data_IF_066995507493
#
_entry.id   IF_066995507493
#
_cell.length_a   1.000
_cell.length_b   1.000
_cell.length_c   1.000
_cell.angle_alpha   90.00
_cell.angle_beta   90.00
_cell.angle_gamma   90.00
#
_symmetry.space_group_name_H-M   'P 1'
#
loop_
_entity.id
_entity.type
_entity.pdbx_description
1 polymer ?
#
# COMPACT_ATOMS: atom_id res chain seq x y z
N UNK A 1 -12.25 1.22 0.97
CA UNK A 1 -10.19 2.00 0.67
C UNK A 1 -9.78 1.16 1.35
N UNK A 2 -8.69 0.66 0.78
CA UNK A 2 -7.64 -0.31 1.80
C UNK A 2 -7.17 0.38 2.73
N UNK A 3 -6.82 -0.63 3.61
CA UNK A 3 -5.76 -0.28 4.79
C UNK A 3 -5.17 0.35 5.09
N UNK A 4 -4.31 0.73 3.86
CA UNK A 4 -2.95 1.37 3.62
C UNK A 4 -3.16 2.94 3.34
N UNK A 5 -4.23 2.71 2.81
CA UNK A 5 -4.89 4.68 2.14
C UNK A 5 -5.24 4.94 3.12
N UNK A 6 -5.81 4.02 4.12
CA UNK A 6 -6.40 4.56 5.16
C UNK A 6 -5.64 5.02 6.46
N UNK A 7 -4.44 4.19 6.89
CA UNK A 7 -3.59 4.71 7.70
C UNK A 7 -2.99 5.38 7.24
N UNK A 8 -2.06 5.28 6.23
CA UNK A 8 -1.31 6.11 5.40
C UNK A 8 -0.89 7.64 4.84
N UNK A 9 -2.35 7.66 4.25
CA UNK A 9 -2.62 8.81 3.77
C UNK A 9 -3.76 9.77 4.18
N UNK A 10 -4.14 9.76 5.25
CA UNK A 10 -5.29 10.45 6.26
C UNK A 10 -4.65 10.72 7.59
N UNK A 11 -4.96 11.60 7.90
CA UNK A 11 -4.29 12.05 9.54
C UNK A 11 -5.49 11.57 10.31
N UNK A 12 -5.45 10.96 11.63
CA UNK A 12 -6.35 10.46 12.25
C UNK A 12 -6.98 12.04 13.41
N UNK A 13 -6.35 13.11 12.81
CA UNK A 13 -7.06 14.00 13.45
C UNK A 13 -8.07 14.59 12.53
N UNK A 14 -8.34 13.75 11.68
CA UNK A 14 -9.54 14.70 10.96
C UNK A 14 -10.57 13.17 10.21
N UNK A 15 -10.06 12.23 10.72
CA UNK A 15 -11.18 11.47 10.28
C UNK A 15 -10.75 10.31 11.14
N UNK A 16 -11.80 9.65 11.80
CA UNK A 16 -12.07 8.09 12.33
C UNK A 16 -11.29 7.17 11.63
N UNK A 17 -9.73 6.68 11.33
CA UNK A 17 -9.06 5.54 10.86
C UNK A 17 -9.92 4.52 11.49
N UNK A 18 -10.29 4.34 12.42
CA UNK A 18 -10.99 2.60 13.06
C UNK A 18 -12.18 2.39 12.55
N UNK A 19 -12.58 3.20 11.89
CA UNK A 19 -13.86 3.11 11.85
C UNK A 19 -14.31 2.03 10.99
N UNK A 20 -15.06 1.03 10.54
CA UNK A 20 -14.66 -0.49 9.54
C UNK A 20 -13.80 -0.85 9.73
N UNK A 21 -13.24 -0.69 10.72
CA UNK A 21 -11.75 -1.50 10.95
C UNK A 21 -11.95 -2.57 11.96
N UNK A 22 -11.53 -3.64 11.97
CA UNK A 22 -11.13 -4.84 13.46
C UNK A 22 -10.37 -4.77 14.19
N UNK A 23 -10.24 -4.59 14.90
CA UNK A 23 -9.27 -4.29 15.84
C UNK A 23 -9.94 -4.33 17.22
N UNK A 24 -8.60 -4.61 18.48
CA UNK A 24 -8.93 -4.71 19.57
C UNK A 24 -8.19 -3.78 20.70
N UNK A 25 -8.46 -3.57 22.08
CA UNK A 25 -8.01 -2.80 22.83
C UNK A 25 -7.13 -3.31 23.46
N UNK A 26 -5.78 -3.34 23.36
CA UNK A 26 -5.00 -3.95 24.23
C UNK A 26 -4.83 -3.32 25.69
N UNK A 27 -3.35 -4.12 26.07
CA UNK A 27 -3.82 -3.65 27.76
C UNK A 27 -3.02 -2.35 28.45
N UNK A 28 -2.49 -1.36 27.33
CA UNK A 28 -1.94 -0.44 27.63
C UNK A 28 -3.20 0.68 26.82
N UNK A 29 -4.74 0.35 26.35
CA UNK A 29 -5.34 1.09 26.35
C UNK A 29 -5.39 1.48 24.59
N UNK A 30 -4.18 0.97 24.28
CA UNK A 30 -3.76 1.60 22.77
C UNK A 30 -4.84 0.46 21.47
N UNK A 31 -4.97 1.28 20.62
CA UNK A 31 -5.88 -0.08 19.45
C UNK A 31 -5.02 -0.56 18.46
N UNK A 32 -5.04 -2.41 18.61
CA UNK A 32 -3.75 -3.34 17.80
C UNK A 32 -5.18 -3.66 16.79
N UNK A 33 -5.17 -3.12 15.51
CA UNK A 33 -5.25 -3.07 14.49
C UNK A 33 -5.46 -4.83 13.77
N UNK A 34 -6.42 -5.71 13.77
CA UNK A 34 -6.17 -7.01 13.29
C UNK A 34 -6.38 -7.17 11.81
N UNK A 35 -7.34 -6.30 11.03
CA UNK A 35 -7.33 -6.49 9.53
C UNK A 35 -5.93 -6.86 8.65
N UNK A 36 -5.20 -7.61 8.28
CA UNK A 36 -4.26 -7.54 7.16
C UNK A 36 -3.26 -8.16 8.03
N UNK A 37 -3.26 -7.92 9.82
CA UNK A 37 -2.41 -8.05 10.67
C UNK A 37 -1.78 -9.50 10.45
N UNK A 38 0.11 -9.97 10.69
CA UNK A 38 0.24 -11.32 10.46
C UNK A 38 0.67 -11.51 11.91
N UNK A 39 0.91 -10.11 13.03
CA UNK A 39 1.33 -10.45 14.00
C UNK A 39 1.23 -8.76 14.61
N UNK A 40 1.21 -8.63 16.15
CA UNK A 40 1.56 -6.86 16.92
C UNK A 40 2.70 -6.91 17.92
N UNK A 41 2.95 -5.49 18.32
CA UNK A 41 3.80 -5.46 19.04
C UNK A 41 2.76 -4.49 20.23
N UNK A 42 2.56 -4.58 21.73
CA UNK A 42 2.22 -3.69 21.94
C UNK A 42 3.26 -2.99 23.56
N UNK A 43 3.55 -2.06 23.44
CA UNK A 43 4.75 -1.27 24.17
C UNK A 43 4.46 0.14 24.77
N UNK A 44 5.02 -0.05 26.10
CA UNK A 44 4.79 1.49 27.07
C UNK A 44 5.90 2.22 26.36
N UNK A 45 5.73 3.69 26.20
CA UNK A 45 6.84 4.30 26.06
C UNK A 45 7.57 4.66 27.12
N UNK A 46 9.31 4.20 27.64
CA UNK A 46 9.86 4.30 28.64
C UNK A 46 10.99 5.62 27.95
N UNK A 47 11.13 6.18 26.86
CA UNK A 47 11.86 7.33 26.87
C UNK A 47 11.40 7.95 25.26
N UNK A 48 11.75 8.90 24.99
CA UNK A 48 11.60 9.55 23.31
C UNK A 48 13.11 10.49 23.43
N UNK A 49 13.41 10.17 22.30
CA UNK A 49 14.46 10.80 21.89
C UNK A 49 14.07 12.11 20.32
N UNK A 50 14.65 12.89 20.83
CA UNK A 50 14.37 13.93 19.52
C UNK A 50 15.49 13.57 18.10
N UNK A 51 14.49 13.82 16.82
CA UNK A 51 15.59 13.02 15.67
C UNK A 51 15.21 14.05 15.00
N UNK A 52 14.79 15.71 14.98
CA UNK A 52 14.72 16.79 13.92
C UNK A 52 13.29 16.42 13.75
N UNK A 53 13.02 16.12 12.40
CA UNK A 53 11.76 16.04 11.75
C UNK A 53 11.19 14.80 12.14
N UNK A 54 11.86 13.79 13.38
CA UNK A 54 11.14 12.61 14.06
C UNK A 54 11.21 12.60 15.32
N UNK A 55 10.69 11.81 16.09
CA UNK A 55 10.56 11.60 17.53
C UNK A 55 10.71 9.82 17.49
N UNK A 56 11.91 9.58 18.52
CA UNK A 56 12.31 8.14 18.51
C UNK A 56 11.44 8.03 19.39
N UNK A 57 10.78 6.50 19.43
CA UNK A 57 9.79 6.12 21.01
C UNK A 57 10.75 4.97 21.21
N UNK A 58 11.43 4.51 22.73
CA UNK A 58 11.89 3.94 23.55
C UNK A 58 10.63 2.67 23.40
N UNK A 59 10.07 1.72 23.18
CA UNK A 59 8.67 1.10 24.15
C UNK A 59 9.37 0.12 25.14
N UNK A 60 8.76 -0.13 25.91
CA UNK A 60 8.88 -1.82 26.88
C UNK A 60 7.98 -2.75 26.46
N UNK A 61 8.27 -3.41 25.65
CA UNK A 61 7.17 -4.76 25.64
C UNK A 61 6.26 -5.16 26.47
N UNK A 62 4.80 -5.00 26.50
CA UNK A 62 4.17 -5.33 27.17
C UNK A 62 3.26 -6.95 26.66
N UNK A 63 3.03 -6.53 25.30
CA UNK A 63 2.31 -7.95 25.06
C UNK A 63 2.62 -8.04 23.39
N UNK A 64 2.67 -9.14 23.24
CA UNK A 64 2.83 -9.50 21.63
C UNK A 64 2.33 -10.83 21.08
N UNK A 65 1.70 -10.93 19.91
CA UNK A 65 1.25 -11.82 19.60
C UNK A 65 1.50 -12.27 18.06
N UNK A 66 1.95 -13.49 17.82
CA UNK A 66 1.79 -13.39 15.99
C UNK A 66 0.15 -14.59 15.69
N UNK A 67 -0.19 -13.71 15.10
CA UNK A 67 -1.50 -13.93 14.52
C UNK A 67 -2.22 -14.88 13.49
N UNK A 68 -1.10 -15.17 12.94
CA UNK A 68 -1.28 -16.24 11.60
C UNK A 68 0.17 -16.44 10.64
N UNK A 69 0.53 -17.57 10.33
CA UNK A 69 1.54 -17.82 9.19
C UNK A 69 1.45 -17.06 8.08
N UNK A 70 1.25 -15.83 7.60
CA UNK A 70 1.04 -15.33 6.55
C UNK A 70 2.46 -14.34 6.14
N UNK A 71 2.95 -14.45 4.55
CA UNK A 71 4.16 -13.68 5.12
C UNK A 71 3.83 -12.34 4.94
N UNK A 72 4.74 -11.80 6.03
CA UNK A 72 4.68 -10.18 6.14
C UNK A 72 5.66 -9.51 4.73
N UNK A 73 4.30 -8.20 4.90
CA UNK A 73 4.37 -7.23 3.36
C UNK A 73 5.85 -6.75 4.03
N UNK A 74 6.97 -6.66 3.04
CA UNK A 74 8.08 -5.96 2.88
C UNK A 74 7.61 -4.13 2.60
N UNK A 75 8.67 -3.53 3.08
CA UNK A 75 8.90 -2.17 2.13
C UNK A 75 8.83 -2.23 0.61
N UNK A 76 9.98 -3.04 0.13
CA UNK A 76 10.42 -3.51 -0.74
C UNK A 76 8.71 -3.77 -1.95
N UNK A 77 8.58 -4.74 -1.45
CA UNK A 77 7.27 -5.26 -2.29
C UNK A 77 6.37 -4.27 -2.06
N UNK A 78 5.98 -3.32 -1.40
CA UNK A 78 4.89 -2.33 -1.68
C UNK A 78 5.66 -0.93 -2.27
N UNK A 79 6.47 -0.79 -2.62
CA UNK A 79 7.34 0.10 -3.84
C UNK A 79 7.12 -0.70 -4.88
N UNK A 80 7.97 -1.67 -5.47
CA UNK A 80 7.97 -2.35 -6.49
C UNK A 80 6.29 -2.91 -7.31
N UNK A 81 5.93 -3.54 -5.92
CA UNK A 81 4.53 -4.12 -6.53
C UNK A 81 3.46 -3.31 -6.29
N UNK A 82 2.76 -2.41 -5.39
CA UNK A 82 1.49 -1.68 -4.88
C UNK A 82 1.74 -0.53 -5.64
N UNK A 83 2.66 -0.09 -6.35
CA UNK A 83 3.24 1.46 -6.71
C UNK A 83 2.96 2.20 -6.04
N UNK A 84 2.79 2.09 -4.73
CA UNK A 84 2.99 3.44 -3.51
C UNK A 84 3.67 4.62 -3.25
N UNK A 85 3.26 5.76 -4.13
CA UNK A 85 4.53 6.70 -3.86
C UNK A 85 4.21 7.19 -2.55
N UNK A 86 5.66 7.68 -1.60
CA UNK A 86 6.22 7.65 -0.13
C UNK A 86 5.80 9.45 -0.08
N UNK A 87 4.85 9.58 0.95
CA UNK A 87 4.76 11.08 1.34
C UNK A 87 5.95 11.72 1.11
N UNK A 88 6.36 12.61 1.00
CA UNK A 88 7.23 13.42 0.91
C UNK A 88 7.89 13.65 2.46
N UNK A 89 6.96 13.85 3.38
CA UNK A 89 7.27 13.93 5.09
C UNK A 89 7.73 12.60 5.67
N UNK A 90 7.62 11.55 4.88
CA UNK A 90 7.57 10.42 5.38
C UNK A 90 9.38 9.86 5.62
N UNK A 91 10.02 9.16 6.45
CA UNK A 91 11.62 9.53 6.63
C UNK A 91 12.26 8.37 5.73
N UNK A 92 11.12 7.46 5.16
CA UNK A 92 12.18 6.49 3.66
C UNK A 92 11.54 7.10 2.91
N UNK A 93 11.53 8.42 2.52
CA UNK A 93 11.39 9.14 1.03
C UNK A 93 12.69 9.27 0.11
N UNK A 94 12.92 8.37 -0.69
CA UNK A 94 14.08 8.63 -1.59
C UNK A 94 13.43 9.63 -2.49
N UNK A 95 14.19 10.80 -2.98
CA UNK A 95 13.53 11.51 -4.39
C UNK A 95 14.12 10.60 -5.06
N UNK A 96 13.48 10.40 -6.33
CA UNK A 96 14.28 9.84 -7.44
C UNK A 96 13.49 8.62 -7.95
N UNK A 97 13.42 7.93 -9.00
CA UNK A 97 12.90 6.56 -9.46
C UNK A 97 13.94 5.45 -8.84
N UNK A 98 12.79 4.43 -8.11
CA UNK A 98 12.83 3.21 -7.68
C UNK A 98 14.44 2.76 -7.84
N UNK A 99 15.20 2.59 -6.96
CA UNK A 99 16.42 1.87 -7.16
C UNK A 99 16.41 0.46 -7.56
N UNK A 100 17.23 0.43 -8.99
CA UNK A 100 17.22 -0.78 -9.56
C UNK A 100 17.96 -2.55 -9.23
N UNK A 101 17.50 -2.38 -7.78
CA UNK A 101 18.32 -4.10 -6.93
C UNK A 101 17.19 -4.37 -6.70
N UNK A 102 15.76 -4.33 -7.17
CA UNK A 102 14.61 -5.08 -7.05
C UNK A 102 13.73 -6.39 -8.23
N UNK A 103 14.85 -7.07 -9.03
CA UNK A 103 14.66 -7.21 -10.05
C UNK A 103 15.42 -8.74 -10.20
N UNK A 104 14.60 -9.32 -8.83
CA UNK A 104 15.21 -10.79 -8.75
C UNK A 104 14.12 -11.53 -8.03
N UNK A 105 13.73 -12.50 -8.83
CA UNK A 105 12.13 -13.39 -8.54
C UNK A 105 12.06 -13.88 -6.84
N UNK A 106 10.71 -13.87 -6.59
CA UNK A 106 10.54 -14.57 -5.40
C UNK A 106 8.92 -15.49 -6.62
N UNK A 107 9.09 -16.25 -5.82
CA UNK A 107 7.87 -17.94 -7.06
C UNK A 107 7.22 -17.57 -6.23
N UNK A 108 6.11 -18.10 -6.63
CA UNK A 108 5.12 -18.99 -6.50
C UNK A 108 3.38 -18.24 -6.69
N UNK A 109 2.37 -18.31 -7.13
CA UNK A 109 2.49 -19.27 -8.86
C UNK A 109 2.11 -18.55 -9.84
N UNK A 110 2.90 -18.54 -10.68
CA UNK A 110 2.82 -17.90 -12.20
C UNK A 110 1.42 -17.89 -13.04
N UNK A 111 1.05 -17.16 -13.98
CA UNK A 111 0.49 -17.07 -14.93
C UNK A 111 0.88 -18.00 -15.77
N UNK A 112 0.31 -19.00 -16.00
CA UNK A 112 0.29 -19.96 -16.97
C UNK A 112 -0.13 -19.66 -18.34
N UNK A 113 1.12 -19.50 -18.97
CA UNK A 113 0.39 -18.81 -20.60
C UNK A 113 0.16 -17.77 -20.79
N UNK A 114 0.67 -16.64 -21.07
CA UNK A 114 -0.17 -15.38 -22.17
C UNK A 114 0.90 -15.54 -23.30
N UNK A 115 -0.39 -16.05 -24.18
CA UNK A 115 0.05 -15.80 -25.92
C UNK A 115 0.55 -14.57 -26.31
N UNK A 116 1.64 -14.68 -27.09
CA UNK A 116 2.46 -14.08 -27.33
C UNK A 116 1.55 -12.63 -28.00
N UNK A 117 0.73 -13.03 -28.88
CA UNK A 117 -0.11 -11.66 -29.77
C UNK A 117 -1.23 -11.07 -28.04
N UNK A 118 -1.11 -11.54 -27.36
CA UNK A 118 -1.48 -10.88 -26.12
C UNK A 118 -0.80 -10.20 -25.28
N UNK A 119 0.23 -10.62 -25.56
CA UNK A 119 1.38 -9.87 -24.33
C UNK A 119 2.01 -8.35 -25.23
N UNK A 120 1.91 -8.27 -26.35
CA UNK A 120 1.87 -7.44 -26.85
C UNK A 120 1.04 -6.23 -27.32
N UNK A 121 -0.62 -6.32 -27.18
CA UNK A 121 -1.38 -5.38 -26.71
C UNK A 121 -1.56 -4.84 -25.60
N UNK A 122 -1.28 -5.60 -24.17
CA UNK A 122 -1.45 -5.35 -23.02
C UNK A 122 0.32 -4.82 -22.36
N UNK A 123 1.26 -4.42 -23.28
CA UNK A 123 2.01 -3.74 -23.33
C UNK A 123 2.05 -1.91 -23.88
N UNK A 124 0.98 -2.07 -24.52
CA UNK A 124 0.59 -0.99 -25.70
C UNK A 124 -0.40 -0.24 -24.59
N UNK A 125 -0.83 -1.07 -23.40
CA UNK A 125 -2.42 0.01 -22.76
C UNK A 125 -1.38 1.29 -22.10
N UNK A 126 -2.17 2.48 -21.95
CA UNK A 126 -1.01 3.23 -21.50
C UNK A 126 -1.40 3.56 -19.98
N UNK A 127 -0.42 3.77 -19.02
CA UNK A 127 -0.40 3.89 -17.70
C UNK A 127 -1.80 4.93 -17.03
N UNK A 128 -1.21 5.22 -16.05
CA UNK A 128 -2.43 6.75 -15.60
C UNK A 128 -2.11 6.76 -13.97
N UNK A 129 -1.54 7.86 -13.87
CA UNK A 129 -0.86 8.15 -12.51
C UNK A 129 -2.57 9.28 -11.66
N UNK A 130 -2.37 8.67 -10.22
CA UNK A 130 -3.18 9.54 -9.56
C UNK A 130 -2.39 10.42 -9.21
N UNK A 131 -2.76 11.71 -9.22
CA UNK A 131 -2.60 13.01 -8.84
C UNK A 131 -3.01 13.72 -7.75
N UNK A 132 -3.20 12.94 -6.80
CA UNK A 132 -3.43 12.97 -5.24
C UNK A 132 -2.40 12.35 -4.38
N UNK A 133 -1.95 11.43 -5.29
CA UNK A 133 -1.57 10.19 -4.12
C UNK A 133 -0.20 10.12 -5.10
N UNK A 134 -0.46 9.95 -5.96
CA UNK A 134 0.95 9.16 -7.40
C UNK A 134 0.54 7.72 -7.42
N UNK A 135 -0.24 7.37 -7.35
CA UNK A 135 -0.35 5.54 -7.73
C UNK A 135 -0.58 5.62 -9.09
N UNK A 136 -0.07 4.12 -9.82
CA UNK A 136 0.33 4.15 -10.93
C UNK A 136 -0.44 3.01 -10.88
N UNK A 137 -1.95 3.18 -12.01
CA UNK A 137 -2.85 2.02 -12.68
C UNK A 137 -1.44 1.56 -13.57
N UNK A 138 -1.45 0.02 -13.99
CA UNK A 138 -0.60 -0.12 -15.13
C UNK A 138 -2.11 -1.56 -15.68
N UNK A 139 -2.20 -1.44 -16.73
CA UNK A 139 -3.18 -2.40 -17.20
C UNK A 139 -2.76 -3.66 -17.34
N UNK A 140 -1.25 -4.13 -17.08
CA UNK A 140 -0.51 -4.99 -17.33
C UNK A 140 -0.59 -5.79 -15.77
N UNK A 141 -0.98 -4.79 -14.64
CA UNK A 141 -0.93 -5.39 -13.63
C UNK A 141 -2.48 -5.81 -13.14
N UNK A 142 -3.07 -4.46 -13.29
CA UNK A 142 -4.80 -4.55 -12.92
C UNK A 142 -4.62 -3.74 -11.76
N UNK A 143 -5.54 -4.50 -10.84
CA UNK A 143 -6.36 -3.50 -9.16
C UNK A 143 -6.54 -5.03 -9.14
N UNK A 144 -5.93 -5.75 -8.24
CA UNK A 144 -6.37 -6.87 -7.51
C UNK A 144 -6.82 -6.43 -6.66
N UNK A 145 -7.06 -5.55 -5.67
CA UNK A 145 -7.46 -5.11 -4.44
C UNK A 145 -8.76 -4.65 -4.55
N UNK A 146 -9.24 -3.77 -5.88
CA UNK A 146 -10.65 -3.70 -6.22
C UNK A 146 -11.22 -4.95 -7.22
N UNK A 147 -10.55 -6.09 -7.09
CA UNK A 147 -11.10 -7.26 -8.42
C UNK A 147 -10.81 -6.93 -9.80
N UNK A 148 -9.70 -5.98 -9.90
CA UNK A 148 -9.72 -5.71 -11.53
C UNK A 148 -8.78 -6.56 -11.78
N UNK A 149 -8.81 -7.29 -13.05
CA UNK A 149 -7.64 -8.03 -13.49
C UNK A 149 -6.64 -7.63 -14.42
N UNK A 150 -5.43 -7.96 -14.30
CA UNK A 150 -4.64 -7.76 -15.52
C UNK A 150 -5.07 -7.75 -16.95
N UNK A 151 -4.89 -6.52 -17.73
CA UNK A 151 -5.37 -6.64 -18.97
C UNK A 151 -6.60 -5.66 -19.37
N UNK A 152 -6.59 -5.22 -18.49
CA UNK A 152 -8.35 -3.90 -18.21
C UNK A 152 -7.83 -2.43 -18.57
N UNK A 153 -8.03 -1.68 -19.53
CA UNK A 153 -7.23 -0.44 -19.55
C UNK A 153 -7.93 0.54 -18.29
N UNK A 154 -7.64 1.25 -18.79
CA UNK A 154 -7.84 2.45 -16.98
C UNK A 154 -9.63 3.26 -18.19
N UNK A 155 -9.50 2.84 -18.98
CA UNK A 155 -10.64 3.95 -19.74
C UNK A 155 -11.67 2.75 -19.63
N UNK A 156 -11.74 1.33 -19.26
CA UNK A 156 -12.67 0.37 -19.14
C UNK A 156 -12.78 0.15 -17.45
N UNK A 157 -11.98 0.30 -17.01
CA UNK A 157 -12.12 0.34 -15.74
C UNK A 157 -13.69 0.75 -14.82
N UNK A 158 -14.60 0.20 -13.92
CA UNK A 158 -15.74 0.95 -13.78
C UNK A 158 -16.49 1.74 -13.30
N UNK A 159 -17.18 2.94 -13.52
CA UNK A 159 -17.04 4.09 -12.96
C UNK A 159 -17.28 4.54 -11.64
N UNK A 160 -17.92 3.08 -11.19
CA UNK A 160 -17.14 3.41 -9.15
C UNK A 160 -16.02 3.02 -8.84
N UNK A 161 -14.99 2.48 -9.41
CA UNK A 161 -13.70 2.15 -9.68
C UNK A 161 -12.69 4.03 -8.74
N UNK A 162 -12.53 3.71 -7.94
CA UNK A 162 -11.77 4.46 -7.07
C UNK A 162 -10.12 4.58 -6.66
N UNK A 163 -9.07 4.69 -6.79
CA UNK A 163 -7.95 5.21 -6.37
C UNK A 163 -7.72 4.14 -4.98
N UNK A 164 -7.17 2.80 -5.41
CA UNK A 164 -6.77 1.54 -3.93
C UNK A 164 -6.28 2.40 -3.07
N UNK A 165 -4.87 3.30 -3.64
CA UNK A 165 -4.45 3.86 -2.59
C UNK A 165 -5.11 5.09 -1.90
N UNK A 166 -5.81 5.91 -2.31
CA UNK A 166 -6.19 6.94 -1.73
C UNK A 166 -7.83 7.19 -1.84
N UNK A 167 -8.60 6.49 -2.24
CA UNK A 167 -10.17 6.75 -3.00
C UNK A 167 -10.60 7.97 -3.87
N UNK A 168 -9.38 8.45 -4.40
CA UNK A 168 -9.24 9.46 -5.69
C UNK A 168 -10.67 9.09 -6.48
N UNK A 169 -11.34 9.36 -7.09
CA UNK A 169 -12.19 8.83 -8.21
C UNK A 169 -11.00 9.00 -9.96
N UNK A 170 -11.96 8.42 -10.82
CA UNK A 170 -11.04 8.12 -11.83
C UNK A 170 -10.51 9.76 -12.34
N UNK A 171 -11.31 10.93 -11.97
CA UNK A 171 -11.08 12.28 -12.44
C UNK A 171 -9.96 12.47 -12.20
N UNK A 172 -9.30 12.34 -10.81
CA UNK A 172 -8.01 12.62 -10.50
C UNK A 172 -7.11 11.94 -11.13
N UNK A 173 -6.60 11.22 -11.85
CA UNK A 173 -5.79 10.46 -12.90
C UNK A 173 -5.27 11.21 -14.35
N UNK A 174 -4.29 11.03 -14.56
CA UNK A 174 -3.35 11.93 -15.81
C UNK A 174 -2.93 10.49 -16.07
N UNK A 175 -3.06 10.43 -17.41
CA UNK A 175 -2.29 9.72 -18.56
C UNK A 175 -0.53 10.25 -18.62
N UNK A 176 -0.49 8.84 -18.32
CA UNK A 176 1.31 8.65 -18.39
C UNK A 176 1.99 8.33 -20.21
N UNK A 177 2.51 9.40 -20.79
CA UNK A 177 3.17 9.21 -21.75
C UNK A 177 3.93 8.12 -21.91
#
# INVERSE_FOLDING_TARGET
MTLIGQFGFKSGRDLDKYKGVNYKVGMAGAPIVLDYAVGYLEAEVVKSLDAGTHTIFLGKLLDAEVLNDAEPMTYAYYHAIKGGKVPKAAPTYIGGDAPAYIVGEIAGEGIKEIKEDAKKVVMELAKYECTVCGYIYDPAVGDPDSGIKPGISFEELPDDWSCPMCGADKASFRKLE
#
